data_IF_705295283963
#
_entry.id   IF_705295283963
#
_cell.length_a   1.000
_cell.length_b   1.000
_cell.length_c   1.000
_cell.angle_alpha   90.00
_cell.angle_beta   90.00
_cell.angle_gamma   90.00
#
_symmetry.space_group_name_H-M   'P 1'
#
loop_
_entity.id
_entity.type
_entity.pdbx_description
1 polymer ?
#
# COMPACT_ATOMS: atom_id res chain seq x y z
N UNK A 1 13.82 -9.15 66.39
CA UNK A 1 14.40 -8.37 65.36
C UNK A 1 13.80 -6.75 65.52
N UNK A 2 15.02 -5.86 65.52
CA UNK A 2 14.45 -4.28 65.59
C UNK A 2 12.83 -3.69 65.25
N UNK A 3 12.18 -3.16 65.52
CA UNK A 3 10.79 -2.33 64.68
C UNK A 3 11.69 -1.84 64.09
N UNK A 4 12.43 -0.54 64.08
CA UNK A 4 13.68 0.13 63.75
C UNK A 4 14.35 -0.08 62.26
N UNK A 5 14.76 -1.57 62.29
CA UNK A 5 15.51 -2.28 60.82
C UNK A 5 14.28 -2.87 60.21
N UNK A 6 12.85 -2.93 60.49
CA UNK A 6 12.22 -3.94 59.45
C UNK A 6 11.32 -2.21 58.91
N UNK A 7 10.85 -1.45 59.02
CA UNK A 7 10.67 -0.56 59.13
C UNK A 7 11.51 0.33 57.85
N UNK A 8 13.36 0.12 58.22
CA UNK A 8 13.95 0.86 57.43
C UNK A 8 13.98 0.05 56.22
N UNK A 9 14.14 -1.45 55.98
CA UNK A 9 14.15 -1.97 55.13
C UNK A 9 12.95 -2.53 53.80
N UNK A 10 11.63 -1.99 54.67
CA UNK A 10 10.12 -1.61 53.93
C UNK A 10 10.60 -0.34 52.78
N UNK A 11 10.98 0.65 53.63
CA UNK A 11 10.74 2.07 53.12
C UNK A 11 12.48 2.21 51.62
N UNK A 12 13.67 1.22 52.40
CA UNK A 12 14.38 0.94 51.03
C UNK A 12 13.65 0.27 49.79
N UNK A 13 12.93 -0.64 50.16
CA UNK A 13 12.67 -1.51 49.03
C UNK A 13 11.27 -0.79 48.26
N UNK A 14 10.66 0.02 49.25
CA UNK A 14 9.84 1.42 48.32
C UNK A 14 10.70 2.17 47.39
N UNK A 15 11.81 2.63 48.20
CA UNK A 15 12.28 3.76 47.26
C UNK A 15 13.11 2.93 45.95
N UNK A 16 13.37 1.86 45.97
CA UNK A 16 13.96 1.11 45.00
C UNK A 16 13.13 0.49 43.70
N UNK A 17 11.49 0.63 44.54
CA UNK A 17 10.81 -0.01 43.66
C UNK A 17 10.67 1.59 42.40
N UNK A 18 10.24 2.81 43.42
CA UNK A 18 10.02 3.82 42.22
C UNK A 18 11.02 4.22 41.92
N UNK A 19 12.32 3.70 42.00
CA UNK A 19 13.60 4.13 41.02
C UNK A 19 13.70 3.22 39.85
N UNK A 20 13.39 1.98 40.23
CA UNK A 20 12.94 0.94 39.24
C UNK A 20 11.55 1.47 38.17
N UNK A 21 10.71 1.61 38.50
CA UNK A 21 9.79 2.26 37.79
C UNK A 21 9.80 3.49 36.72
N UNK A 22 10.74 4.36 37.09
CA UNK A 22 11.20 5.67 36.92
C UNK A 22 12.17 5.50 35.84
N UNK A 23 12.80 4.27 35.92
CA UNK A 23 14.04 3.64 34.71
C UNK A 23 13.75 2.97 33.69
N UNK A 24 12.79 2.66 33.48
CA UNK A 24 12.11 2.68 31.95
C UNK A 24 12.35 3.63 31.21
N UNK A 25 13.47 3.50 30.04
CA UNK A 25 13.29 5.07 28.96
C UNK A 25 11.99 4.89 28.76
N UNK A 26 11.03 6.30 28.60
CA UNK A 26 10.19 6.56 27.63
C UNK A 26 10.74 6.40 26.16
N UNK A 27 11.41 5.54 25.51
CA UNK A 27 11.20 5.56 24.18
C UNK A 27 10.56 5.46 23.43
N UNK A 28 9.21 5.16 23.74
CA UNK A 28 7.73 5.73 22.59
C UNK A 28 7.75 6.98 22.12
N UNK A 29 7.97 8.16 23.30
CA UNK A 29 8.37 9.74 22.58
C UNK A 29 9.10 10.26 21.72
N UNK A 30 10.65 9.46 21.61
CA UNK A 30 11.52 10.07 20.40
C UNK A 30 11.28 9.36 19.48
N UNK A 31 10.37 8.81 18.74
CA UNK A 31 10.42 8.87 17.58
C UNK A 31 9.67 9.91 16.58
N UNK A 32 8.54 10.36 17.30
CA UNK A 32 7.46 11.18 16.39
C UNK A 32 7.73 12.59 16.15
N UNK A 33 8.77 12.90 16.93
CA UNK A 33 9.35 14.62 17.32
C UNK A 33 10.62 14.79 16.58
N UNK A 34 11.03 14.49 15.44
CA UNK A 34 12.28 14.38 14.52
C UNK A 34 11.96 14.04 13.09
N UNK A 35 11.13 14.00 12.49
CA UNK A 35 11.13 13.60 11.26
C UNK A 35 10.69 14.89 10.20
N UNK A 36 11.88 15.27 9.51
CA UNK A 36 12.32 16.32 8.35
C UNK A 36 12.05 15.79 7.16
N UNK A 37 10.91 16.59 6.45
CA UNK A 37 10.66 16.29 5.65
C UNK A 37 11.19 17.08 4.04
N UNK A 38 12.05 16.37 3.13
CA UNK A 38 12.58 17.28 2.13
C UNK A 38 11.91 17.57 0.75
N UNK A 39 11.17 18.20 0.43
CA UNK A 39 10.31 18.91 -0.90
C UNK A 39 10.77 18.12 -2.25
N UNK A 40 10.60 17.28 -3.17
CA UNK A 40 11.14 17.18 -4.45
C UNK A 40 10.16 17.36 -5.35
N UNK A 41 9.70 18.77 -6.56
CA UNK A 41 9.39 19.55 -7.00
C UNK A 41 9.70 19.51 -8.55
N UNK A 42 9.20 19.96 -9.42
CA UNK A 42 9.51 20.60 -10.61
C UNK A 42 10.70 21.22 -10.83
N UNK A 43 11.30 22.17 -10.31
CA UNK A 43 12.90 22.67 -10.43
C UNK A 43 13.62 21.56 -10.06
N UNK A 44 13.67 20.92 -9.50
CA UNK A 44 14.74 20.02 -8.70
C UNK A 44 14.45 18.91 -10.20
N UNK A 45 13.90 18.84 -11.33
CA UNK A 45 13.62 18.00 -12.37
C UNK A 45 12.31 16.80 -12.23
N UNK A 46 11.65 16.68 -11.55
CA UNK A 46 10.57 15.54 -11.57
C UNK A 46 9.18 16.38 -12.94
N UNK A 47 8.36 15.30 -13.27
CA UNK A 47 7.78 15.88 -14.17
C UNK A 47 6.49 16.65 -13.78
N UNK A 48 5.95 16.05 -12.31
CA UNK A 48 5.22 16.80 -11.88
C UNK A 48 5.39 16.59 -10.55
N UNK A 49 4.85 17.44 -9.67
CA UNK A 49 5.12 17.24 -7.54
C UNK A 49 4.15 16.76 -7.51
N UNK A 50 3.37 15.98 -7.66
CA UNK A 50 2.65 15.34 -7.26
C UNK A 50 2.57 13.66 -7.54
N UNK A 51 3.08 13.24 -6.83
CA UNK A 51 3.51 11.63 -7.06
C UNK A 51 2.14 10.70 -6.52
N UNK A 52 2.00 9.83 -7.54
CA UNK A 52 0.50 9.08 -7.49
C UNK A 52 1.45 7.29 -6.99
N UNK A 53 2.36 7.10 -7.51
CA UNK A 53 3.47 5.62 -6.55
C UNK A 53 4.71 6.02 -6.86
N UNK A 54 5.58 5.36 -5.63
CA UNK A 54 6.51 5.63 -5.71
C UNK A 54 7.36 4.24 -5.11
N UNK A 55 8.36 3.39 -6.67
CA UNK A 55 8.67 1.84 -6.00
C UNK A 55 10.28 2.02 -6.13
N UNK A 56 10.99 1.56 -5.44
CA UNK A 56 12.56 1.11 -5.07
C UNK A 56 13.10 -0.19 -5.77
N UNK A 57 13.63 -0.23 -7.58
CA UNK A 57 14.06 -0.83 -7.87
C UNK A 57 15.26 -1.92 -7.58
N UNK A 58 15.37 -3.19 -7.46
CA UNK A 58 16.58 -3.79 -6.98
C UNK A 58 17.72 -3.69 -7.10
N UNK A 59 17.59 -2.46 -7.96
CA UNK A 59 19.32 -2.08 -8.49
C UNK A 59 19.27 -1.17 -7.65
N UNK A 60 18.67 0.15 -6.75
CA UNK A 60 18.22 0.88 -5.76
C UNK A 60 18.31 2.34 -6.51
N UNK A 61 17.49 2.58 -8.16
CA UNK A 61 16.67 3.55 -8.09
C UNK A 61 15.41 3.48 -7.75
N UNK A 62 14.75 4.91 -7.25
CA UNK A 62 13.82 5.13 -7.14
C UNK A 62 12.70 5.85 -8.49
N UNK A 63 11.89 4.73 -8.39
CA UNK A 63 10.87 5.46 -9.17
C UNK A 63 9.53 5.81 -8.99
N UNK A 64 9.18 6.91 -9.93
CA UNK A 64 7.99 7.91 -9.16
C UNK A 64 7.31 8.06 -10.13
N UNK A 65 6.04 7.51 -10.25
CA UNK A 65 4.77 7.63 -11.20
C UNK A 65 4.06 8.72 -10.43
N UNK A 66 3.49 9.99 -11.84
CA UNK A 66 2.84 10.94 -11.74
C UNK A 66 1.89 10.79 -12.82
N UNK A 67 0.79 11.86 -12.89
CA UNK A 67 0.06 11.96 -13.82
C UNK A 67 0.48 12.71 -15.06
N UNK A 68 1.86 12.95 -14.97
CA UNK A 68 2.49 13.76 -16.37
C UNK A 68 3.82 12.67 -16.77
N UNK A 69 4.05 11.39 -16.70
CA UNK A 69 5.29 10.91 -16.92
C UNK A 69 5.64 9.85 -15.88
N UNK A 70 6.18 8.73 -16.11
CA UNK A 70 7.26 8.42 -15.28
C UNK A 70 8.86 8.88 -14.79
N UNK A 71 8.91 8.91 -13.57
CA UNK A 71 10.53 9.17 -13.56
C UNK A 71 10.79 7.95 -12.56
N UNK A 72 12.20 8.11 -13.21
CA UNK A 72 13.83 7.21 -12.48
C UNK A 72 14.32 7.73 -12.28
N UNK A 73 14.39 7.82 -10.58
CA UNK A 73 15.89 8.85 -10.06
C UNK A 73 16.81 7.79 -8.79
N UNK A 74 18.77 8.82 -9.96
CA UNK A 74 19.40 7.48 -9.23
C UNK A 74 20.23 8.45 -7.91
N UNK A 75 19.48 9.20 -7.37
CA UNK A 75 20.00 9.92 -6.48
C UNK A 75 20.66 11.45 -6.61
N UNK A 76 20.73 11.78 -8.28
CA UNK A 76 21.36 12.75 -8.33
C UNK A 76 20.62 13.35 -9.34
N UNK A 77 19.59 12.56 -10.41
CA UNK A 77 19.16 12.80 -11.69
C UNK A 77 17.76 12.80 -11.49
N UNK A 78 16.64 12.94 -13.11
CA UNK A 78 15.84 12.25 -13.17
C UNK A 78 16.04 11.80 -14.68
N UNK A 79 15.68 10.85 -14.56
CA UNK A 79 15.38 10.60 -16.31
C UNK A 79 13.81 9.80 -16.65
N UNK A 80 12.99 10.63 -17.15
CA UNK A 80 12.00 11.24 -17.49
C UNK A 80 11.61 9.95 -18.45
N UNK A 81 10.04 9.44 -18.60
CA UNK A 81 9.73 8.52 -19.39
C UNK A 81 8.45 9.25 -19.86
N UNK A 82 8.17 9.86 -20.91
CA UNK A 82 6.44 10.02 -21.92
C UNK A 82 6.13 9.51 -22.57
N UNK A 83 4.78 9.26 -22.86
CA UNK A 83 4.06 9.40 -24.12
C UNK A 83 4.63 9.79 -25.49
N UNK A 84 5.16 9.43 -26.20
CA UNK A 84 5.21 10.22 -27.81
C UNK A 84 4.56 8.90 -29.02
N UNK A 85 3.74 9.65 -29.55
CA UNK A 85 3.54 8.77 -30.53
C UNK A 85 4.23 8.14 -32.15
N UNK A 86 3.81 6.64 -31.89
CA UNK A 86 5.18 6.17 -32.84
C UNK A 86 6.40 6.28 -32.36
N UNK A 87 6.90 6.18 -31.08
CA UNK A 87 7.84 6.07 -30.76
C UNK A 87 8.00 5.03 -29.35
N UNK A 88 9.57 4.21 -29.12
CA UNK A 88 9.45 3.46 -27.99
C UNK A 88 8.98 4.49 -26.69
N UNK A 89 7.83 4.31 -26.14
CA UNK A 89 7.35 5.01 -25.16
C UNK A 89 6.83 4.28 -24.08
N UNK A 90 6.29 5.07 -23.01
CA UNK A 90 5.10 3.90 -22.40
C UNK A 90 3.54 4.49 -22.95
N UNK A 91 2.92 3.82 -22.87
CA UNK A 91 1.50 4.09 -23.27
C UNK A 91 0.85 5.45 -22.95
N UNK A 92 0.77 5.58 -21.95
CA UNK A 92 0.35 6.93 -21.17
C UNK A 92 1.24 7.48 -20.07
N UNK A 93 0.74 8.76 -20.24
CA UNK A 93 1.51 9.80 -18.80
C UNK A 93 0.64 9.51 -17.60
N UNK A 94 -0.48 8.99 -17.50
CA UNK A 94 -0.98 8.78 -16.19
C UNK A 94 -0.55 7.24 -15.65
N UNK A 95 0.49 7.57 -14.65
CA UNK A 95 0.88 6.46 -14.06
C UNK A 95 0.09 6.16 -12.65
N UNK A 96 -0.37 4.78 -12.96
CA UNK A 96 -1.19 3.90 -11.82
C UNK A 96 -0.17 2.94 -10.76
N UNK A 97 0.62 2.46 -11.54
CA UNK A 97 1.23 1.18 -10.21
C UNK A 97 2.74 1.15 -11.39
N UNK A 98 3.84 0.45 -10.06
CA UNK A 98 5.38 -0.04 -10.54
C UNK A 98 5.42 -1.32 -9.68
N UNK A 99 5.82 -2.48 -10.49
CA UNK A 99 6.48 -3.06 -9.84
C UNK A 99 7.98 -3.50 -10.88
N UNK A 100 8.50 -4.63 -10.30
CA UNK A 100 9.71 -5.23 -11.16
C UNK A 100 9.45 -6.85 -10.89
N UNK A 101 9.92 -7.66 -12.21
CA UNK A 101 9.70 -9.29 -12.03
C UNK A 101 11.14 -9.75 -11.69
N UNK A 102 11.32 -10.97 -11.91
CA UNK A 102 12.33 -11.13 -11.46
C UNK A 102 13.81 -11.18 -12.32
N UNK A 103 13.09 -10.74 -13.50
CA UNK A 103 14.58 -10.65 -14.68
C UNK A 103 15.10 -9.21 -14.65
N UNK A 104 14.41 -8.15 -14.05
CA UNK A 104 14.78 -6.89 -13.64
C UNK A 104 14.11 -5.89 -14.41
N UNK A 105 13.25 -6.80 -15.20
CA UNK A 105 11.87 -5.48 -16.18
C UNK A 105 11.24 -4.92 -15.17
N UNK A 106 10.86 -3.37 -15.44
CA UNK A 106 9.74 -2.80 -14.77
C UNK A 106 8.63 -3.13 -15.41
N UNK A 107 7.52 -3.25 -14.50
CA UNK A 107 6.27 -3.10 -15.49
C UNK A 107 5.65 -2.39 -14.49
N UNK A 108 4.97 -1.06 -15.43
CA UNK A 108 4.56 -0.02 -15.06
C UNK A 108 2.78 0.08 -15.84
N UNK A 109 1.93 0.09 -14.91
CA UNK A 109 0.22 0.59 -14.93
C UNK A 109 0.48 2.10 -15.25
N UNK A 110 -0.56 1.69 -16.36
CA UNK A 110 -1.19 3.31 -16.89
C UNK A 110 -2.51 3.61 -16.86
N UNK A 111 -3.05 4.74 -17.36
CA UNK A 111 -4.53 4.63 -17.43
C UNK A 111 -5.05 4.48 -19.09
N UNK A 112 -3.78 3.76 -19.56
CA UNK A 112 -3.94 3.26 -20.82
C UNK A 112 -3.06 2.19 -21.28
N UNK A 113 -3.02 1.11 -20.02
CA UNK A 113 -2.81 -0.18 -20.50
C UNK A 113 -1.61 -0.43 -19.91
N UNK A 114 -1.09 -1.60 -19.63
CA UNK A 114 0.60 -1.91 -19.04
C UNK A 114 1.73 -1.53 -20.16
N UNK A 115 2.77 -1.65 -19.35
CA UNK A 115 4.33 -1.55 -20.08
C UNK A 115 5.36 -2.59 -19.39
N UNK A 116 5.96 -2.13 -19.94
CA UNK A 116 7.50 -3.51 -19.85
C UNK A 116 8.88 -3.04 -20.15
N UNK A 117 9.39 -2.63 -19.51
CA UNK A 117 10.43 -1.75 -19.57
C UNK A 117 11.54 -2.25 -19.71
N UNK A 118 12.93 -2.28 -20.29
CA UNK A 118 14.17 -3.21 -19.83
C UNK A 118 14.93 -2.07 -19.16
N UNK A 119 15.55 -2.04 -18.36
CA UNK A 119 16.21 -0.73 -18.01
C UNK A 119 17.44 -1.05 -18.81
N UNK A 120 18.00 -1.68 -18.76
CA UNK A 120 19.38 -2.01 -19.90
C UNK A 120 19.63 -1.80 -21.43
N UNK A 121 18.28 -2.31 -22.26
CA UNK A 121 18.50 -1.73 -23.32
C UNK A 121 17.41 -0.15 -23.80
N UNK A 122 16.80 -0.15 -22.75
CA UNK A 122 15.95 0.99 -22.80
C UNK A 122 14.28 0.88 -23.82
N UNK A 123 14.75 -0.89 -24.18
CA UNK A 123 13.03 -0.78 -25.00
C UNK A 123 11.68 -1.14 -23.98
N UNK A 124 10.60 -0.82 -24.64
CA UNK A 124 9.32 -0.79 -23.86
C UNK A 124 8.76 -1.56 -24.76
N UNK A 125 8.07 -2.19 -23.96
CA UNK A 125 7.03 -3.03 -24.95
C UNK A 125 5.78 -2.60 -24.31
N UNK A 126 4.69 -2.44 -25.06
CA UNK A 126 3.16 -2.18 -24.78
C UNK A 126 2.32 -2.46 -24.94
N UNK A 127 1.36 -3.45 -24.02
CA UNK A 127 0.32 -3.90 -23.79
C UNK A 127 -1.39 -3.39 -23.67
N UNK A 128 -1.64 -2.86 -24.56
CA UNK A 128 -3.36 -2.35 -24.89
C UNK A 128 -4.44 -2.76 -25.55
N UNK A 129 -5.51 -2.42 -25.12
CA UNK A 129 -6.48 -3.37 -25.44
C UNK A 129 -6.57 -3.02 -27.20
N UNK A 130 -6.00 -1.74 -27.67
CA UNK A 130 -6.03 -1.77 -28.96
C UNK A 130 -5.12 -2.77 -29.94
N UNK A 131 -3.80 -2.86 -28.97
CA UNK A 131 -3.24 -4.20 -29.36
C UNK A 131 -3.47 -5.49 -29.33
N UNK A 132 -4.93 -5.90 -28.42
CA UNK A 132 -5.14 -7.51 -27.77
C UNK A 132 -4.01 -7.91 -27.43
N UNK A 133 -3.74 -7.14 -26.25
CA UNK A 133 -2.79 -7.44 -25.60
C UNK A 133 -3.16 -7.46 -23.95
N UNK A 134 -3.72 -6.95 -24.03
CA UNK A 134 -4.75 -6.85 -21.85
C UNK A 134 -6.12 -6.74 -22.81
N UNK A 135 -6.94 -6.75 -21.58
CA UNK A 135 -8.80 -6.66 -22.08
C UNK A 135 -8.74 -5.66 -21.38
N UNK A 136 -8.21 -4.88 -20.79
CA UNK A 136 -8.46 -3.88 -20.07
C UNK A 136 -7.46 -2.89 -20.32
N UNK A 137 -7.63 -1.61 -20.98
CA UNK A 137 -6.90 -0.25 -20.51
C UNK A 137 -6.83 0.12 -19.04
N UNK A 138 -8.08 0.57 -18.25
CA UNK A 138 -7.96 0.99 -17.19
C UNK A 138 -7.47 0.18 -16.24
N UNK A 139 -5.82 0.21 -16.08
CA UNK A 139 -4.75 -0.77 -14.83
C UNK A 139 -5.09 0.60 -13.86
N UNK A 140 -5.41 -0.53 -12.59
CA UNK A 140 -5.12 0.15 -11.36
C UNK A 140 -3.66 -0.54 -10.78
N UNK A 141 -3.97 -1.34 -10.18
CA UNK A 141 -2.29 -2.05 -9.58
C UNK A 141 -1.91 -3.26 -10.12
N UNK A 142 -0.61 -3.43 -9.84
CA UNK A 142 0.11 -4.24 -10.47
C UNK A 142 1.04 -4.87 -9.65
N UNK A 143 1.07 -6.22 -9.32
CA UNK A 143 1.88 -7.20 -8.06
C UNK A 143 2.96 -8.28 -8.77
N UNK A 144 3.53 -8.30 -8.78
CA UNK A 144 5.05 -9.56 -8.50
C UNK A 144 4.37 -10.54 -7.43
N UNK A 145 3.53 -11.75 -7.63
CA UNK A 145 3.23 -12.97 -7.05
C UNK A 145 4.89 -13.46 -6.40
N UNK A 146 4.60 -14.30 -5.29
CA UNK A 146 6.01 -14.89 -4.81
C UNK A 146 6.14 -16.09 -5.86
N UNK A 147 4.97 -16.14 -6.78
CA UNK A 147 5.30 -17.73 -7.79
C UNK A 147 6.13 -16.77 -9.22
N UNK A 148 5.82 -15.89 -8.83
CA UNK A 148 6.88 -14.95 -10.25
C UNK A 148 5.81 -14.42 -10.86
N UNK A 149 4.45 -14.61 -11.01
CA UNK A 149 3.32 -14.35 -12.31
C UNK A 149 3.41 -12.66 -11.32
N UNK A 150 2.86 -11.91 -12.92
CA UNK A 150 2.78 -10.49 -12.84
C UNK A 150 1.30 -10.66 -13.21
N UNK A 151 0.60 -9.87 -12.11
CA UNK A 151 -1.38 -9.66 -12.00
C UNK A 151 -1.58 -8.45 -11.85
N UNK A 152 -2.07 -8.44 -12.35
CA UNK A 152 -2.78 -6.78 -12.79
C UNK A 152 -4.72 -6.96 -12.48
N UNK A 153 -4.43 -5.60 -11.45
CA UNK A 153 -6.23 -4.92 -11.55
C UNK A 153 -6.56 -3.79 -12.90
N UNK A 154 -7.64 -4.25 -12.90
CA UNK A 154 -8.27 -3.31 -14.07
C UNK A 154 -9.74 -3.24 -13.80
N UNK A 155 -10.33 -2.39 -14.48
CA UNK A 155 -11.83 -2.03 -14.65
C UNK A 155 -12.68 -3.13 -14.87
N UNK A 156 -12.15 -4.21 -15.60
CA UNK A 156 -12.32 -5.63 -16.01
C UNK A 156 -12.03 -7.05 -15.50
N UNK A 157 -11.71 -6.57 -14.14
CA UNK A 157 -11.01 -7.89 -13.43
C UNK A 157 -9.82 -7.98 -13.09
N UNK A 158 -9.31 -9.19 -12.99
CA UNK A 158 -7.65 -9.39 -12.84
C UNK A 158 -7.21 -10.31 -14.25
N UNK A 159 -6.35 -9.82 -14.63
CA UNK A 159 -5.58 -10.20 -15.77
C UNK A 159 -3.64 -10.57 -14.94
N UNK A 160 -3.74 -11.88 -15.58
CA UNK A 160 -2.08 -12.37 -15.54
C UNK A 160 -1.51 -12.15 -16.90
N UNK A 161 -0.08 -12.47 -16.61
CA UNK A 161 0.99 -11.81 -17.92
C UNK A 161 1.35 -13.40 -18.16
N UNK A 162 0.98 -13.66 -19.31
CA UNK A 162 1.42 -15.04 -20.07
C UNK A 162 2.53 -14.60 -21.00
N UNK A 163 3.36 -15.27 -20.46
CA UNK A 163 5.27 -15.22 -21.60
C UNK A 163 4.96 -16.00 -22.93
N UNK A 164 4.09 -17.00 -22.82
CA UNK A 164 4.34 -18.17 -24.38
C UNK A 164 3.63 -16.68 -25.07
N UNK A 165 2.29 -15.81 -24.98
CA UNK A 165 1.49 -15.33 -25.95
C UNK A 165 1.85 -13.74 -25.39
N UNK A 166 2.94 -13.64 -24.57
CA UNK A 166 3.17 -12.36 -24.80
C UNK A 166 2.14 -11.14 -24.63
N UNK A 167 0.95 -11.27 -23.43
CA UNK A 167 0.08 -10.75 -23.41
C UNK A 167 -0.76 -10.95 -21.74
N UNK A 168 -1.51 -10.18 -21.21
CA UNK A 168 -2.53 -10.58 -20.42
C UNK A 168 -3.82 -11.22 -20.61
N UNK A 169 -3.87 -12.45 -20.05
CA UNK A 169 -5.00 -13.00 -19.79
C UNK A 169 -6.36 -12.88 -18.99
N UNK A 170 -7.62 -12.55 -19.05
CA UNK A 170 -8.38 -12.59 -17.90
C UNK A 170 -8.55 -13.59 -17.05
N UNK A 171 -8.23 -13.45 -15.69
CA UNK A 171 -8.28 -14.75 -14.64
C UNK A 171 -9.58 -15.08 -13.61
N UNK A 172 -9.95 -13.69 -13.65
CA UNK A 172 -11.28 -13.38 -12.50
C UNK A 172 -11.93 -12.22 -13.03
N UNK A 173 -13.22 -12.10 -12.73
CA UNK A 173 -14.17 -11.06 -13.04
C UNK A 173 -15.70 -11.53 -12.50
N UNK A 174 -16.28 -10.74 -12.43
CA UNK A 174 -18.03 -10.68 -12.21
C UNK A 174 -18.60 -12.12 -12.61
N UNK A 175 -18.03 -12.50 -14.11
CA UNK A 175 -18.54 -14.03 -14.81
C UNK A 175 -18.60 -15.39 -14.14
N UNK A 176 -17.18 -14.62 -13.17
CA UNK A 176 -16.69 -16.23 -12.12
C UNK A 176 -16.48 -15.69 -10.79
N UNK A 177 -16.71 -14.69 -10.14
CA UNK A 177 -17.00 -14.71 -8.82
C UNK A 177 -16.64 -13.52 -8.27
N UNK A 178 -15.99 -12.41 -8.60
CA UNK A 178 -15.93 -10.97 -8.13
C UNK A 178 -17.41 -10.15 -7.58
N UNK A 179 -17.20 -9.95 -6.87
CA UNK A 179 -18.19 -8.83 -6.40
C UNK A 179 -18.44 -7.77 -7.34
N UNK A 180 -17.55 -7.11 -8.03
CA UNK A 180 -17.27 -6.51 -8.88
C UNK A 180 -16.30 -6.87 -10.07
N UNK A 181 -16.21 -6.06 -11.19
CA UNK A 181 -15.25 -5.83 -12.41
C UNK A 181 -14.02 -4.90 -12.26
N UNK A 182 -14.51 -3.92 -11.35
CA UNK A 182 -13.81 -2.74 -10.84
C UNK A 182 -12.79 -3.23 -9.66
N UNK A 183 -11.37 -3.79 -9.81
CA UNK A 183 -10.15 -4.12 -8.98
C UNK A 183 -9.74 -2.75 -8.40
N UNK A 184 -9.51 -2.32 -7.46
CA UNK A 184 -8.36 -1.25 -7.08
C UNK A 184 -7.12 -1.52 -6.61
N UNK A 185 -7.85 -2.85 -5.74
CA UNK A 185 -5.97 -3.17 -5.22
C UNK A 185 -6.06 -4.81 -5.22
N UNK A 186 -4.49 -4.97 -4.68
CA UNK A 186 -3.90 -6.27 -5.02
C UNK A 186 -2.80 -6.40 -4.00
N UNK A 187 -3.41 -7.33 -3.13
CA UNK A 187 -1.82 -7.59 -2.14
C UNK A 187 -1.51 -9.20 -1.95
N UNK A 188 -0.70 -9.72 -1.46
CA UNK A 188 -0.15 -11.10 -1.15
C UNK A 188 0.50 -11.97 -0.38
N UNK A 189 -0.55 -12.89 0.88
CA UNK A 189 -0.43 -13.11 1.71
C UNK A 189 0.88 -14.14 2.28
N UNK A 190 1.75 -14.38 2.92
CA UNK A 190 2.51 -14.90 3.18
C UNK A 190 2.43 -16.46 2.39
N UNK A 191 0.74 -17.04 2.39
CA UNK A 191 0.67 -18.05 1.76
C UNK A 191 0.59 -17.95 0.15
N UNK A 192 1.02 -17.14 0.19
CA UNK A 192 0.46 -16.93 -2.00
C UNK A 192 -0.89 -16.82 -1.86
N UNK A 193 -1.93 -16.28 -0.86
CA UNK A 193 -3.10 -16.23 -1.41
C UNK A 193 -3.24 -14.32 -1.39
N UNK A 194 -3.90 -14.25 -2.77
CA UNK A 194 -4.07 -12.40 -3.36
C UNK A 194 -5.15 -12.02 -2.21
N UNK A 195 -5.02 -10.85 -1.89
CA UNK A 195 -6.26 -9.67 -1.56
C UNK A 195 -6.94 -9.30 -2.54
N UNK A 196 -7.63 -9.38 -2.62
CA UNK A 196 -8.19 -8.20 -3.88
C UNK A 196 -9.46 -7.09 -3.43
N UNK A 197 -9.21 -6.01 -3.47
CA UNK A 197 -9.57 -4.80 -3.25
C UNK A 197 -10.88 -4.43 -4.72
N UNK A 198 -12.12 -3.88 -4.15
CA UNK A 198 -12.83 -3.54 -5.36
C UNK A 198 -13.81 -2.46 -4.90
N UNK A 199 -14.75 -1.83 -5.31
CA UNK A 199 -15.60 -1.03 -5.10
C UNK A 199 -16.54 -1.22 -4.12
N UNK A 200 -16.91 -2.57 -4.08
CA UNK A 200 -18.15 -3.01 -3.54
C UNK A 200 -17.74 -3.90 -2.45
N UNK A 201 -16.19 -3.96 -2.11
CA UNK A 201 -14.92 -4.77 -0.93
C UNK A 201 -14.53 -5.87 -1.21
N UNK A 202 -14.24 -6.67 -0.45
CA UNK A 202 -12.68 -7.35 -0.12
C UNK A 202 -12.96 -8.65 -0.81
N UNK A 203 -12.03 -9.27 -1.53
CA UNK A 203 -12.13 -10.88 -1.82
C UNK A 203 -10.35 -10.81 -1.36
N UNK A 204 -10.64 -12.64 -0.68
CA UNK A 204 -9.39 -13.63 -0.93
C UNK A 204 -9.53 -14.26 -1.70
N UNK A 205 -8.57 -14.41 -2.50
CA UNK A 205 -8.25 -15.81 -3.62
C UNK A 205 -7.19 -16.26 -3.42
N UNK A 206 -6.97 -17.61 -3.49
CA UNK A 206 -5.68 -18.46 -3.82
C UNK A 206 -4.89 -18.24 -4.78
N UNK A 207 -3.57 -18.67 -5.24
CA UNK A 207 -3.01 -18.50 -6.14
C UNK A 207 -3.19 -18.92 -7.68
N UNK A 208 -4.08 -19.65 -7.63
CA UNK A 208 -5.34 -20.37 -8.83
C UNK A 208 -6.46 -19.54 -8.83
N UNK A 209 -6.28 -18.01 -8.41
CA UNK A 209 -7.78 -17.20 -8.54
C UNK A 209 -9.21 -17.96 -8.64
N UNK A 210 -9.45 -18.52 -7.28
CA UNK A 210 -9.95 -18.91 -6.98
C UNK A 210 -10.48 -18.05 -5.57
N UNK A 211 -12.06 -17.74 -5.51
CA UNK A 211 -12.32 -17.35 -4.30
C UNK A 211 -12.50 -18.36 -3.10
N UNK A 212 -11.59 -17.86 -2.05
CA UNK A 212 -11.81 -18.11 -0.89
C UNK A 212 -12.59 -17.42 0.48
N UNK A 213 -12.92 -16.22 0.04
CA UNK A 213 -13.73 -15.62 1.20
C UNK A 213 -13.39 -14.23 0.28
N UNK A 214 -14.94 -13.29 1.02
CA UNK A 214 -15.35 -12.27 0.87
C UNK A 214 -15.82 -11.54 2.32
N UNK A 215 -15.60 -10.58 1.88
CA UNK A 215 -15.68 -9.27 3.56
C UNK A 215 -16.32 -7.85 2.09
N UNK A 216 -17.66 -8.30 2.48
CA UNK A 216 -18.47 -6.77 1.60
C UNK A 216 -19.28 -7.26 0.86
N UNK A 217 -20.14 -6.06 -0.03
CA UNK A 217 -21.51 -6.88 -0.81
C UNK A 217 -22.60 -6.06 -0.21
N UNK A 218 -24.02 -5.88 -0.89
CA UNK A 218 -24.90 -4.77 -0.61
C UNK A 218 -26.05 -5.55 0.20
N UNK A 219 -25.85 -6.92 0.35
CA UNK A 219 -26.75 -8.14 1.50
C UNK A 219 -26.28 -8.51 2.30
N UNK A 220 -25.27 -8.33 2.90
CA UNK A 220 -24.85 -8.65 4.43
C UNK A 220 -25.18 -7.66 5.35
N UNK A 221 -26.24 -7.66 6.34
CA UNK A 221 -26.29 -6.31 7.25
C UNK A 221 -24.96 -5.92 8.07
N UNK A 222 -24.19 -7.42 8.53
CA UNK A 222 -22.46 -7.63 8.74
C UNK A 222 -21.59 -7.64 7.83
N UNK A 223 -21.88 -6.59 6.68
CA UNK A 223 -20.94 -6.53 6.11
C UNK A 223 -19.48 -5.43 6.05
N UNK A 224 -18.92 -6.09 6.30
CA UNK A 224 -17.70 -5.23 7.27
C UNK A 224 -16.97 -4.01 6.37
N UNK A 225 -17.04 -4.30 4.73
CA UNK A 225 -16.63 -3.21 4.04
C UNK A 225 -17.29 -3.02 3.01
N UNK A 226 -18.01 -1.86 2.93
CA UNK A 226 -19.26 -1.12 2.08
C UNK A 226 -18.87 -0.18 0.96
N UNK A 227 -17.63 -0.05 0.92
CA UNK A 227 -16.63 1.52 0.24
C UNK A 227 -15.68 0.78 -1.01
N UNK A 228 -15.40 1.49 -1.50
CA UNK A 228 -14.23 1.43 -2.79
C UNK A 228 -12.87 1.03 -1.79
N UNK A 229 -12.03 0.09 -2.10
CA UNK A 229 -11.09 -0.50 -1.47
C UNK A 229 -9.58 0.04 -2.45
N UNK A 230 -9.51 0.99 -1.95
CA UNK A 230 -8.52 1.43 -2.80
C UNK A 230 -6.58 1.18 -1.95
N UNK A 231 -6.20 0.86 -1.39
CA UNK A 231 -5.21 -0.03 -0.67
C UNK A 231 -5.61 -1.08 0.41
N UNK A 232 -4.39 -2.27 0.19
CA UNK A 232 -4.46 -3.05 0.78
C UNK A 232 -2.98 -3.12 1.41
N UNK A 233 -2.89 -4.10 3.02
CA UNK A 233 -1.49 -4.61 3.07
C UNK A 233 -1.61 -5.79 3.99
N UNK A 234 -1.03 -6.55 3.63
CA UNK A 234 -0.89 -7.72 4.02
C UNK A 234 0.27 -8.12 5.09
N UNK A 235 -0.43 -7.43 6.57
CA UNK A 235 0.45 -7.37 7.71
C UNK A 235 0.76 -8.71 7.79
N UNK A 236 1.52 -9.99 7.73
CA UNK A 236 1.45 -11.50 7.82
C UNK A 236 2.37 -11.26 9.21
N UNK A 237 3.40 -10.63 9.82
CA UNK A 237 3.78 -11.03 11.09
C UNK A 237 2.54 -10.69 12.14
N UNK A 238 1.82 -9.58 11.96
CA UNK A 238 0.61 -9.67 13.27
C UNK A 238 -0.68 -10.40 12.45
N UNK A 239 -0.62 -11.47 11.61
CA UNK A 239 -1.84 -11.97 11.09
C UNK A 239 -2.83 -10.73 10.42
N UNK A 240 -2.69 -10.01 10.11
CA UNK A 240 -3.70 -8.72 9.71
C UNK A 240 -3.54 -8.28 8.17
N UNK A 241 -4.84 -7.66 8.21
CA UNK A 241 -4.67 -7.52 6.95
C UNK A 241 -5.36 -5.78 6.71
N UNK A 242 -4.75 -4.81 6.51
CA UNK A 242 -5.44 -3.16 6.49
C UNK A 242 -5.66 -2.93 5.13
N UNK A 243 -7.09 -2.56 5.62
CA UNK A 243 -7.83 -2.37 4.19
C UNK A 243 -8.05 -0.63 4.51
N UNK A 244 -7.68 -0.17 3.16
CA UNK A 244 -7.78 1.40 2.87
C UNK A 244 -8.46 1.89 2.45
N UNK A 245 -9.98 2.56 2.43
CA UNK A 245 -11.17 2.60 1.92
C UNK A 245 -11.40 4.66 1.25
N UNK A 246 -12.43 4.68 0.06
CA UNK A 246 -12.39 6.02 -0.40
C UNK A 246 -12.70 6.93 0.76
N UNK A 247 -14.30 6.50 2.12
CA UNK A 247 -14.41 7.40 2.68
C UNK A 247 -14.74 7.02 3.81
N UNK A 248 -14.49 5.55 4.20
CA UNK A 248 -14.69 4.84 5.00
C UNK A 248 -13.81 4.48 6.80
N UNK A 249 -12.53 5.46 5.67
CA UNK A 249 -10.95 4.73 6.90
C UNK A 249 -10.69 3.84 6.60
N UNK A 250 -9.38 3.24 8.18
CA UNK A 250 -8.98 2.00 7.40
C UNK A 250 -9.73 1.15 8.16
N UNK A 251 -9.85 -0.21 7.94
CA UNK A 251 -10.37 -1.44 8.28
C UNK A 251 -9.15 -2.77 8.85
N UNK A 252 -8.76 -2.93 10.24
CA UNK A 252 -8.14 -4.04 10.40
C UNK A 252 -8.53 -5.39 10.54
N UNK A 253 -8.66 -6.13 9.73
CA UNK A 253 -8.94 -7.21 9.87
C UNK A 253 -8.14 -8.25 10.30
N UNK A 254 -8.36 -9.51 11.54
CA UNK A 254 -7.69 -10.07 11.74
C UNK A 254 -7.71 -11.67 10.86
N UNK A 255 -6.67 -12.38 10.19
CA UNK A 255 -6.51 -13.23 9.15
C UNK A 255 -7.29 -14.51 9.85
N UNK A 256 -6.80 -14.92 11.26
CA UNK A 256 -7.16 -16.03 12.49
C UNK A 256 -8.50 -15.77 12.76
N UNK A 257 -8.73 -14.88 13.41
CA UNK A 257 -10.43 -14.73 14.29
C UNK A 257 -10.99 -14.36 13.44
N UNK A 258 -11.16 -13.70 12.41
CA UNK A 258 -11.98 -12.58 11.48
C UNK A 258 -12.83 -11.63 11.92
N UNK A 259 -11.91 -11.34 13.52
CA UNK A 259 -12.48 -9.92 14.04
C UNK A 259 -12.21 -8.66 12.61
N UNK A 260 -12.83 -7.80 12.83
CA UNK A 260 -12.60 -6.75 11.93
C UNK A 260 -12.86 -5.39 13.26
N UNK A 261 -11.98 -4.47 13.18
CA UNK A 261 -11.79 -3.34 13.81
C UNK A 261 -11.86 -1.93 12.58
N UNK A 262 -12.50 -0.66 12.38
CA UNK A 262 -12.57 -0.03 11.97
C UNK A 262 -12.38 1.27 12.77
N UNK A 263 -11.33 1.71 12.07
CA UNK A 263 -10.84 3.61 12.47
C UNK A 263 -10.87 4.54 11.68
N UNK A 264 -11.64 5.35 12.02
CA UNK A 264 -11.97 6.51 11.36
C UNK A 264 -11.43 7.87 12.23
N UNK A 265 -11.67 9.27 11.04
CA UNK A 265 -11.65 10.23 11.63
C UNK A 265 -12.63 11.07 12.70
N UNK A 266 -11.81 11.44 13.85
CA UNK A 266 -12.83 11.76 14.54
C UNK A 266 -12.39 13.15 15.33
N UNK A 267 -13.19 14.23 14.77
CA UNK A 267 -12.35 16.19 15.05
C UNK A 267 -12.51 15.91 16.33
N UNK A 268 -12.95 15.71 17.02
CA UNK A 268 -12.88 14.83 18.69
C UNK A 268 -11.81 14.88 19.38
N UNK A 269 -11.28 13.67 18.40
CA UNK A 269 -10.10 12.77 18.97
C UNK A 269 -8.88 13.11 18.13
N UNK A 270 -7.89 13.55 18.86
CA UNK A 270 -6.31 14.07 18.32
C UNK A 270 -5.75 12.83 18.20
N UNK A 271 -6.04 11.15 18.38
CA UNK A 271 -5.86 10.46 17.95
C UNK A 271 -6.23 9.15 17.33
N UNK A 272 -7.11 10.06 16.65
CA UNK A 272 -8.04 9.41 15.54
C UNK A 272 -7.37 9.79 14.02
N UNK A 273 -7.53 9.54 12.51
CA UNK A 273 -7.31 9.13 11.84
C UNK A 273 -7.13 10.80 10.97
N UNK A 274 -6.50 11.26 10.44
CA UNK A 274 -6.75 12.28 9.90
C UNK A 274 -7.76 12.86 9.02
N UNK A 275 -7.83 11.70 8.50
CA UNK A 275 -8.76 11.45 7.37
C UNK A 275 -9.62 10.41 6.97
N UNK A 276 -10.49 10.18 6.37
CA UNK A 276 -11.36 8.56 6.10
C UNK A 276 -10.72 8.21 4.71
N UNK A 277 -10.63 9.25 4.12
CA UNK A 277 -9.98 9.37 2.50
C UNK A 277 -8.44 8.24 2.71
N UNK A 278 -8.06 6.81 2.31
CA UNK A 278 -6.83 6.51 2.93
C UNK A 278 -6.10 6.34 1.14
N UNK A 279 -5.15 6.77 1.03
CA UNK A 279 -4.12 6.74 -0.01
C UNK A 279 -3.63 5.52 -0.35
N UNK A 280 -2.43 5.42 1.23
CA UNK A 280 -1.72 3.75 1.38
C UNK A 280 -1.53 3.22 2.63
N UNK A 281 -1.18 2.32 2.71
CA UNK A 281 -1.15 1.56 4.37
C UNK A 281 0.39 0.64 3.75
N UNK A 282 1.14 1.12 4.59
CA UNK A 282 2.46 0.41 4.87
C UNK A 282 3.02 0.37 5.67
N UNK A 283 4.20 -0.91 5.96
CA UNK A 283 5.04 -0.77 7.44
C UNK A 283 6.38 -0.43 6.48
N UNK A 284 7.42 0.01 7.16
CA UNK A 284 8.57 0.63 7.16
C UNK A 284 9.15 -0.88 7.61
N UNK A 285 10.45 -0.53 7.52
CA UNK A 285 12.16 -1.46 7.78
C UNK A 285 12.32 -1.74 9.16
N UNK A 286 11.83 -0.49 9.86
CA UNK A 286 11.54 -0.32 11.53
C UNK A 286 10.30 -0.66 12.28
N UNK A 287 9.64 -1.71 11.31
CA UNK A 287 8.18 -2.12 12.07
C UNK A 287 6.88 -0.90 12.33
N UNK A 288 7.53 -0.03 11.57
CA UNK A 288 6.38 0.92 11.96
C UNK A 288 5.65 0.79 10.88
N UNK A 289 3.70 1.28 11.17
CA UNK A 289 2.83 0.98 10.18
C UNK A 289 2.42 2.77 10.17
N UNK A 290 2.28 2.90 8.49
CA UNK A 290 2.68 4.68 7.92
C UNK A 290 1.25 3.87 7.41
N UNK A 291 -0.11 4.96 7.29
CA UNK A 291 -1.25 5.29 6.66
C UNK A 291 -0.85 7.10 6.45
N UNK A 292 -1.05 6.93 4.85
CA UNK A 292 -1.06 7.99 3.98
C UNK A 292 -2.47 8.43 3.89
N UNK A 293 -2.99 9.36 3.83
CA UNK A 293 -4.16 10.26 4.39
C UNK A 293 -4.45 11.29 3.27
N UNK A 294 -5.62 11.82 2.61
CA UNK A 294 -6.23 13.10 2.32
C UNK A 294 -5.27 14.35 4.03
N UNK A 295 -5.58 14.08 4.58
CA UNK A 295 -5.63 14.76 5.76
C UNK A 295 -3.76 14.70 6.34
N UNK A 296 -3.04 13.84 5.99
CA UNK A 296 -1.84 13.94 6.34
C UNK A 296 -1.67 12.35 6.52
N UNK A 297 -0.24 12.08 6.99
CA UNK A 297 0.24 11.11 7.00
C UNK A 297 -0.05 10.47 8.31
N UNK A 298 -0.03 9.33 8.94
CA UNK A 298 -0.27 8.87 10.05
C UNK A 298 0.28 7.49 10.67
N UNK A 299 0.81 7.92 11.65
CA UNK A 299 1.54 6.56 12.43
C UNK A 299 1.02 5.70 13.23
N UNK A 300 0.76 4.63 12.95
CA UNK A 300 -0.12 3.73 14.30
C UNK A 300 0.59 3.08 15.26
N UNK A 301 0.32 3.26 16.44
CA UNK A 301 0.93 2.77 17.60
C UNK A 301 0.14 1.65 18.08
N UNK A 302 0.52 0.65 17.69
CA UNK A 302 0.25 -1.11 18.52
C UNK A 302 0.05 -1.24 19.48
N UNK A 303 0.50 -0.58 20.67
CA UNK A 303 0.47 -1.09 22.30
C UNK A 303 -1.18 -0.05 22.35
N UNK A 304 -0.82 1.54 22.21
CA UNK A 304 -2.18 2.64 22.27
C UNK A 304 -3.38 1.98 21.76
N UNK A 305 -2.43 1.36 20.51
CA UNK A 305 -3.99 1.61 19.03
C UNK A 305 -4.23 2.84 18.80
N UNK A 306 -3.86 3.69 18.59
CA UNK A 306 -4.46 4.95 18.10
C UNK A 306 -3.12 5.99 17.02
N UNK A 307 -3.60 6.76 16.65
CA UNK A 307 -2.69 7.10 15.60
C UNK A 307 -1.83 8.49 15.54
N UNK A 308 -0.49 8.77 15.90
CA UNK A 308 0.14 10.09 15.89
C UNK A 308 0.46 10.67 13.85
N UNK A 309 -0.25 12.00 14.28
CA UNK A 309 -0.32 12.66 13.24
C UNK A 309 0.61 13.61 12.72
N UNK A 310 1.37 13.46 11.66
CA UNK A 310 2.08 14.42 10.45
C UNK A 310 1.50 14.90 9.64
N UNK A 311 1.34 16.32 9.36
CA UNK A 311 0.99 17.28 8.63
C UNK A 311 1.93 18.76 8.19
N UNK A 312 1.94 18.72 7.25
CA UNK A 312 2.93 19.28 6.78
C UNK A 312 2.27 21.11 7.08
N UNK A 313 2.83 21.51 7.71
CA UNK A 313 2.61 22.88 8.66
C UNK A 313 3.12 23.67 7.44
N UNK A 314 2.80 24.43 6.44
CA UNK A 314 2.70 25.21 5.42
C UNK A 314 2.81 26.57 5.94
N UNK A 315 4.04 27.27 6.37
CA UNK A 315 4.63 28.65 6.95
C UNK A 315 3.89 29.69 6.18
#
# INVERSE_FOLDING_TARGET
MNKKGFINKIITIFLLSIVILNSYPNESYAHANNLTFNNLNIEQGISQSTAEIIFQDSKGYIWIGTSDGLNRYNGYEYKIYNYEEGKNSISNNGITDITEDENGYIWVGTVQGMNRINTETGEIQNYTKENEKIPDDSTSEVIKTQENKIVVATYSGICVYNEEKYAFEPVLNTGNGLMSDIVYSLDEDEYGNIWVGTDMGVHKISKDFKILETYGGPKEENSVVQDAVYNMYCDDKYDTVWIGTADSGVFKLNTKTKEVKQYKNDPNDEWSLPSNQIGEVLRDKNDNLWIGTDGGLAYYDEEEEHFYIYRNKIY
#
